data_IF_153984586452
#
_entry.id   IF_153984586452
#
_cell.length_a   1.000
_cell.length_b   1.000
_cell.length_c   1.000
_cell.angle_alpha   90.00
_cell.angle_beta   90.00
_cell.angle_gamma   90.00
#
_symmetry.space_group_name_H-M   'P 1'
#
loop_
_entity.id
_entity.type
_entity.pdbx_description
1 polymer ?
#
# COMPACT_ATOMS: atom_id res chain seq x y z
N UNK A 1 -4.42 3.34 12.29
CA UNK A 1 -4.46 2.35 10.96
C UNK A 1 -6.06 1.59 10.09
N UNK A 2 -6.67 2.51 9.72
CA UNK A 2 -7.96 2.10 8.99
C UNK A 2 -7.94 1.16 7.68
N UNK A 3 -9.40 1.30 7.58
CA UNK A 3 -9.65 0.14 6.09
C UNK A 3 -8.95 1.21 5.34
N UNK A 4 -9.28 2.50 4.90
CA UNK A 4 -8.76 3.64 3.77
C UNK A 4 -7.54 3.02 3.22
N UNK A 5 -6.71 2.73 4.47
CA UNK A 5 -5.00 3.08 4.46
C UNK A 5 -4.65 1.00 4.00
N UNK A 6 -5.72 0.21 4.51
CA UNK A 6 -5.56 -1.50 3.99
C UNK A 6 -5.96 -1.21 2.53
N UNK A 7 -6.66 -0.77 2.06
CA UNK A 7 -6.97 -0.63 0.97
C UNK A 7 -6.59 -0.30 -0.03
N UNK A 8 -5.83 1.01 0.25
CA UNK A 8 -4.81 1.32 -0.56
C UNK A 8 -3.75 0.40 -0.55
N UNK A 9 -3.10 -0.20 0.57
CA UNK A 9 -1.77 -1.09 0.67
C UNK A 9 -2.46 -2.19 0.14
N UNK A 10 -3.44 -3.17 -0.39
CA UNK A 10 -3.84 -4.39 -0.91
C UNK A 10 -3.48 -3.53 -2.35
N UNK A 11 -4.13 -2.62 -2.38
CA UNK A 11 -4.19 -2.11 -4.08
C UNK A 11 -2.99 -1.76 -4.74
N UNK A 12 -1.77 -1.29 -4.14
CA UNK A 12 -0.69 -1.35 -4.27
C UNK A 12 -0.13 -2.47 -5.09
N UNK A 13 -0.20 -3.03 -3.79
CA UNK A 13 0.58 -4.30 -4.22
C UNK A 13 -0.25 -5.50 -5.01
N UNK A 14 -0.71 -5.34 -5.14
CA UNK A 14 -1.70 -6.08 -6.39
C UNK A 14 -1.11 -5.34 -7.96
N UNK A 15 -0.75 -4.03 -8.11
CA UNK A 15 -0.85 -3.44 -9.41
C UNK A 15 1.15 -2.78 -9.36
N UNK A 16 1.41 -2.90 -8.46
CA UNK A 16 2.73 -2.63 -7.93
C UNK A 16 3.23 -0.84 -8.51
N UNK A 17 1.86 -0.11 -8.67
CA UNK A 17 1.81 0.80 -9.33
C UNK A 17 1.18 1.83 -8.89
N UNK A 18 1.21 3.01 -8.19
CA UNK A 18 0.94 3.93 -7.35
C UNK A 18 -0.55 4.76 -8.39
N UNK A 19 0.35 5.15 -9.34
CA UNK A 19 -0.50 5.99 -10.36
C UNK A 19 -2.28 4.77 -10.44
N UNK A 20 -1.78 4.08 -11.05
CA UNK A 20 -2.78 2.42 -11.26
C UNK A 20 -3.59 2.22 -10.08
N UNK A 21 -2.83 2.36 -9.17
CA UNK A 21 -3.89 2.14 -8.52
C UNK A 21 -4.87 3.19 -7.18
N UNK A 22 -4.64 4.12 -8.15
CA UNK A 22 -5.46 5.39 -7.04
C UNK A 22 -6.67 5.79 -8.34
N UNK A 23 -6.07 5.19 -9.66
CA UNK A 23 -7.16 4.92 -10.66
C UNK A 23 -8.17 3.84 -10.17
N UNK A 24 -7.89 2.98 -9.70
CA UNK A 24 -8.83 1.44 -9.03
C UNK A 24 -9.51 2.21 -8.30
N UNK A 25 -8.73 3.50 -7.21
CA UNK A 25 -9.55 3.74 -6.39
C UNK A 25 -10.20 4.77 -6.22
N UNK A 26 -10.46 5.08 -7.40
CA UNK A 26 -11.00 6.43 -7.57
C UNK A 26 -10.72 7.55 -6.71
N UNK A 27 -9.48 7.85 -6.27
CA UNK A 27 -8.40 8.43 -5.14
C UNK A 27 -7.24 8.94 -6.08
N UNK A 28 -6.90 10.25 -5.45
CA UNK A 28 -5.47 10.79 -6.39
C UNK A 28 -4.58 10.26 -6.26
N UNK A 29 -3.36 10.39 -6.84
CA UNK A 29 -2.43 9.89 -6.39
C UNK A 29 -1.66 10.11 -4.93
N UNK A 30 -1.84 11.50 -4.99
CA UNK A 30 -1.32 12.12 -3.42
C UNK A 30 -2.36 11.39 -2.22
N UNK A 31 -3.26 11.01 -2.30
CA UNK A 31 -4.07 10.31 -1.49
C UNK A 31 -3.61 8.80 -1.27
N UNK A 32 -2.88 8.52 -1.96
CA UNK A 32 -2.55 7.35 -2.06
C UNK A 32 -1.21 6.75 -1.25
N UNK A 33 -0.32 7.73 -1.26
CA UNK A 33 0.99 8.15 -0.89
C UNK A 33 0.89 7.94 0.43
N UNK A 34 -0.03 9.01 0.81
CA UNK A 34 0.21 9.35 2.00
C UNK A 34 -0.80 8.43 3.35
N UNK A 35 -1.80 7.37 2.46
CA UNK A 35 -2.58 6.48 2.70
C UNK A 35 -1.22 5.84 3.42
N UNK A 36 -0.29 5.25 2.42
CA UNK A 36 0.49 4.70 2.86
C UNK A 36 1.91 4.90 3.63
N UNK A 37 2.06 6.01 3.68
CA UNK A 37 2.87 6.69 4.91
C UNK A 37 2.71 6.63 5.73
N UNK A 38 0.90 6.83 6.08
CA UNK A 38 0.57 6.93 7.44
C UNK A 38 0.60 5.46 8.14
N UNK A 39 0.10 4.18 7.29
CA UNK A 39 0.27 3.03 7.56
C UNK A 39 1.76 2.74 7.90
N UNK A 40 2.64 2.83 7.13
CA UNK A 40 4.21 2.52 7.10
C UNK A 40 4.87 3.41 8.67
N UNK A 41 3.62 4.27 8.77
CA UNK A 41 4.57 5.28 10.27
C UNK A 41 3.72 4.55 11.90
N UNK A 42 2.95 3.97 11.41
CA UNK A 42 1.62 3.29 12.27
C UNK A 42 2.04 1.92 12.76
N UNK A 43 2.82 1.35 11.53
CA UNK A 43 3.76 -0.10 11.61
C UNK A 43 5.09 0.09 12.04
N UNK A 44 5.60 0.97 11.55
CA UNK A 44 7.06 1.19 12.27
C UNK A 44 7.89 0.40 11.10
N UNK A 45 7.61 0.12 10.28
CA UNK A 45 8.43 -0.31 8.85
C UNK A 45 7.86 -0.09 7.58
N UNK A 46 8.62 0.29 6.45
CA UNK A 46 8.34 0.43 5.26
C UNK A 46 7.78 -1.03 4.78
N UNK A 47 6.37 -0.46 3.81
CA UNK A 47 5.93 -1.90 3.28
C UNK A 47 6.30 -2.17 1.60
N UNK A 48 7.25 -0.90 1.22
CA UNK A 48 7.24 -0.72 -0.61
C UNK A 48 8.83 -0.58 -0.39
N UNK A 49 9.79 -1.12 -1.01
CA UNK A 49 10.70 -0.46 -1.85
C UNK A 49 10.60 0.23 -2.93
N UNK A 50 10.56 1.62 -3.03
CA UNK A 50 10.41 2.21 -4.28
C UNK A 50 11.55 2.99 -4.77
N UNK A 51 11.98 3.21 -6.11
CA UNK A 51 12.82 3.48 -6.68
C UNK A 51 12.56 4.54 -8.00
N UNK A 52 13.39 4.59 -8.78
CA UNK A 52 12.98 5.34 -10.23
C UNK A 52 12.12 4.97 -10.86
N UNK A 53 11.84 3.14 -10.79
CA UNK A 53 11.59 2.63 -12.00
C UNK A 53 10.34 1.76 -11.34
N UNK A 54 10.71 1.28 -10.46
CA UNK A 54 9.71 -0.10 -9.29
C UNK A 54 9.38 0.15 -7.99
N UNK A 55 8.16 -0.43 -7.87
CA UNK A 55 8.22 -0.57 -6.82
C UNK A 55 7.43 -2.13 -6.23
N UNK A 56 8.12 -2.29 -5.53
CA UNK A 56 8.41 -3.99 -4.51
C UNK A 56 7.76 -3.73 -3.24
N UNK A 57 7.46 -4.97 -2.90
CA UNK A 57 7.05 -4.72 -1.59
C UNK A 57 8.29 -5.21 -1.01
N UNK A 58 8.18 -5.13 0.66
CA UNK A 58 9.73 -5.60 1.52
C UNK A 58 9.36 -6.58 1.94
N UNK A 59 9.99 -7.60 2.71
CA UNK A 59 9.67 -8.67 3.43
C UNK A 59 8.34 -8.81 4.26
N UNK A 60 8.53 -7.19 5.18
CA UNK A 60 7.45 -7.25 6.18
C UNK A 60 5.94 -6.72 5.35
N UNK A 61 6.51 -6.04 4.09
CA UNK A 61 5.14 -6.23 3.54
C UNK A 61 4.56 -7.21 2.77
N UNK A 62 5.49 -8.63 2.62
CA UNK A 62 4.80 -9.35 2.49
C UNK A 62 4.26 -10.28 2.96
N UNK A 63 4.87 -10.15 4.45
CA UNK A 63 4.02 -10.80 5.54
C UNK A 63 2.82 -10.20 5.99
N UNK A 64 3.02 -8.80 5.74
CA UNK A 64 1.63 -8.01 6.29
C UNK A 64 0.33 -8.13 5.49
N UNK A 65 0.87 -8.33 3.69
CA UNK A 65 -0.43 -8.44 2.82
C UNK A 65 -1.11 -9.58 3.50
N UNK A 66 -0.34 -11.03 3.47
CA UNK A 66 -1.42 -11.99 4.39
C UNK A 66 -2.64 -11.53 5.18
N UNK A 67 -2.33 -10.62 6.43
CA UNK A 67 -2.75 -10.36 7.63
C UNK A 67 -3.91 -9.27 6.41
N UNK A 68 -3.33 -8.05 5.83
CA UNK A 68 -4.22 -7.20 5.61
C UNK A 68 -5.75 -7.71 4.50
N UNK A 69 -5.31 -8.60 3.61
CA UNK A 69 -5.82 -10.02 3.11
C UNK A 69 -7.14 -10.43 3.91
N UNK A 70 -6.91 -10.84 5.15
CA UNK A 70 -7.91 -11.19 5.89
C UNK A 70 -8.57 -10.37 6.54
N UNK A 71 -8.11 -9.35 6.70
CA UNK A 71 -9.20 -8.61 7.01
C UNK A 71 -10.06 -7.82 6.49
N UNK A 72 -9.63 -7.88 5.05
CA UNK A 72 -10.72 -7.14 3.94
C UNK A 72 -11.19 -8.00 3.46
N UNK A 73 -11.39 -9.82 3.98
CA UNK A 73 -12.40 -10.72 3.44
C UNK A 73 -14.03 -10.30 3.09
#
# INVERSE_FOLDING_TARGET
MNIQQLKCFVEVSKTLNFTKASQNLFISQTAVSNHIKHLEETLGFHLFIRNKKHVQLTQQGKIFLKSALKVLE
#
